data_IF_138156365327
#
_entry.id   IF_138156365327
#
_cell.length_a   1.000
_cell.length_b   1.000
_cell.length_c   1.000
_cell.angle_alpha   90.00
_cell.angle_beta   90.00
_cell.angle_gamma   90.00
#
_symmetry.space_group_name_H-M   'P 1'
#
loop_
_entity.id
_entity.type
_entity.pdbx_description
1 polymer ?
#
# COMPACT_ATOMS: atom_id res chain seq x y z
N UNK A 1 3.73 20.32 5.68
CA UNK A 1 2.71 19.38 5.99
C UNK A 1 1.79 18.50 4.93
N UNK A 2 1.60 17.11 5.03
CA UNK A 2 1.36 16.08 4.33
C UNK A 2 -0.05 16.30 4.32
N UNK A 3 -0.55 16.01 3.06
CA UNK A 3 -1.71 15.81 2.53
C UNK A 3 -2.43 15.21 1.19
N UNK A 4 -3.57 14.84 0.75
CA UNK A 4 -4.35 14.25 -0.26
C UNK A 4 -5.26 14.97 -0.44
N UNK A 5 -5.38 15.12 -1.98
CA UNK A 5 -6.37 16.44 -2.87
C UNK A 5 -6.71 15.21 -3.74
N UNK A 6 -7.74 15.01 -2.85
CA UNK A 6 -9.07 14.27 -4.09
C UNK A 6 -9.96 15.08 -5.14
N UNK A 7 -10.07 14.74 -6.33
CA UNK A 7 -11.30 14.98 -7.56
C UNK A 7 -11.85 13.90 -8.01
N UNK A 8 -13.70 14.35 -8.68
CA UNK A 8 -14.52 13.93 -8.81
C UNK A 8 -14.04 13.20 -10.13
N UNK A 9 -13.27 13.67 -11.23
CA UNK A 9 -13.29 13.48 -12.16
C UNK A 9 -11.62 13.39 -12.78
N UNK A 10 -11.32 12.95 -13.84
CA UNK A 10 -9.94 12.73 -13.99
C UNK A 10 -8.93 14.12 -14.90
N UNK A 11 -7.64 14.06 -14.48
CA UNK A 11 -7.40 15.45 -14.51
C UNK A 11 -7.34 16.25 -14.33
N UNK A 12 -7.60 15.85 -12.65
CA UNK A 12 -8.08 16.79 -11.29
C UNK A 12 -9.22 17.90 -11.32
N UNK A 13 -10.06 17.54 -12.31
CA UNK A 13 -11.68 18.13 -12.65
C UNK A 13 -12.42 17.80 -11.45
N UNK A 14 -13.48 18.33 -11.64
CA UNK A 14 -14.61 18.44 -10.86
C UNK A 14 -15.04 18.58 -9.49
N UNK A 15 -15.47 18.41 -8.75
CA UNK A 15 -15.66 18.65 -7.23
C UNK A 15 -14.31 18.17 -6.74
N UNK A 16 -14.12 18.89 -5.40
CA UNK A 16 -12.44 18.54 -5.10
C UNK A 16 -12.54 18.79 -3.52
N UNK A 17 -11.82 17.83 -2.98
CA UNK A 17 -11.28 17.61 -1.40
C UNK A 17 -10.15 17.42 -1.29
N UNK A 18 -9.66 17.94 -0.08
CA UNK A 18 -8.36 17.98 0.70
C UNK A 18 -8.99 17.31 1.75
N UNK A 19 -7.78 16.27 2.20
CA UNK A 19 -7.95 15.73 3.27
C UNK A 19 -5.93 15.39 4.17
N UNK A 20 -5.97 16.02 5.41
CA UNK A 20 -5.00 15.89 5.69
C UNK A 20 -4.43 15.08 7.09
N UNK A 21 -5.87 14.24 7.30
CA UNK A 21 -5.87 13.14 8.70
C UNK A 21 -6.48 12.23 7.96
N UNK A 22 -6.42 10.70 8.32
CA UNK A 22 -7.34 9.55 8.48
C UNK A 22 -8.66 10.05 7.97
N UNK A 23 -9.22 8.87 6.58
CA UNK A 23 -10.90 9.45 6.24
C UNK A 23 -11.34 8.05 6.44
N UNK A 24 -12.15 7.69 7.64
CA UNK A 24 -12.70 6.07 7.76
C UNK A 24 -13.56 5.68 6.59
N UNK A 25 -14.66 6.91 6.35
CA UNK A 25 -15.70 6.80 5.66
C UNK A 25 -16.00 8.14 4.81
N UNK A 26 -15.90 8.17 3.65
CA UNK A 26 -15.42 8.56 2.49
C UNK A 26 -17.12 9.72 2.06
N UNK A 27 -17.98 8.36 2.31
CA UNK A 27 -19.42 8.87 2.37
C UNK A 27 -19.79 9.84 3.20
N UNK A 28 -19.28 9.80 4.24
CA UNK A 28 -19.45 11.23 5.60
C UNK A 28 -18.83 12.88 4.99
N UNK A 29 -17.88 12.86 3.68
CA UNK A 29 -17.14 13.70 3.39
C UNK A 29 -18.27 14.16 1.65
N UNK A 30 -18.93 13.29 1.26
CA UNK A 30 -19.46 12.85 -0.06
C UNK A 30 -18.63 12.61 -0.91
N UNK A 31 -17.68 11.74 -0.61
CA UNK A 31 -16.72 11.26 -1.77
C UNK A 31 -16.73 9.54 -1.85
N UNK A 32 -17.78 9.08 -1.46
CA UNK A 32 -17.59 7.47 -1.48
C UNK A 32 -17.40 7.28 -2.93
N UNK A 33 -16.75 6.75 -3.74
CA UNK A 33 -16.89 6.06 -4.83
C UNK A 33 -16.99 6.86 -6.39
N UNK A 34 -15.90 7.80 -5.33
CA UNK A 34 -16.17 9.07 -6.53
C UNK A 34 -15.14 9.82 -7.10
N UNK A 35 -13.72 8.90 -6.38
CA UNK A 35 -12.74 9.38 -6.38
C UNK A 35 -11.98 9.45 -8.02
N UNK A 36 -11.96 9.78 -8.67
CA UNK A 36 -11.36 9.93 -10.50
C UNK A 36 -9.76 10.46 -10.40
N UNK A 37 -9.28 11.02 -9.97
CA UNK A 37 -8.18 11.82 -10.13
C UNK A 37 -7.63 12.06 -8.68
N UNK A 38 -6.78 11.87 -8.42
CA UNK A 38 -6.01 12.94 -7.02
C UNK A 38 -4.68 13.61 -6.75
N UNK A 39 -3.95 14.37 -5.70
CA UNK A 39 -2.24 14.51 -5.95
C UNK A 39 -2.04 14.32 -4.12
N UNK A 40 -0.88 13.66 -4.31
CA UNK A 40 -0.01 13.48 -2.79
C UNK A 40 0.61 14.42 -2.47
N UNK A 41 0.84 15.16 -1.31
CA UNK A 41 1.98 16.12 -1.12
C UNK A 41 2.17 15.66 0.58
N UNK A 42 3.77 15.60 0.11
CA UNK A 42 4.35 14.89 1.37
C UNK A 42 3.90 13.63 1.58
N UNK A 43 3.66 13.18 2.80
CA UNK A 43 3.38 11.76 3.15
C UNK A 43 2.77 10.84 2.24
N UNK A 44 3.18 9.67 2.09
CA UNK A 44 2.12 8.49 1.28
C UNK A 44 0.36 8.22 1.76
N UNK A 45 -0.28 7.66 0.66
CA UNK A 45 -1.97 7.68 1.28
C UNK A 45 -2.14 6.48 0.87
N UNK A 46 -2.54 5.17 1.52
CA UNK A 46 -3.32 3.98 1.73
C UNK A 46 -4.84 4.77 0.76
N UNK A 47 -5.70 3.73 0.15
CA UNK A 47 -7.01 3.63 -0.47
C UNK A 47 -7.14 2.94 -0.17
N UNK A 48 -8.17 2.78 -0.13
CA UNK A 48 -9.56 1.19 0.63
C UNK A 48 -10.71 1.26 -0.21
N UNK A 49 -11.19 0.10 -0.66
CA UNK A 49 -12.40 0.25 -1.30
C UNK A 49 -13.19 0.08 -0.60
N UNK A 50 -13.21 -0.45 0.59
CA UNK A 50 -14.25 -0.45 1.90
C UNK A 50 -13.94 0.67 2.62
N UNK A 51 -15.26 0.71 3.58
CA UNK A 51 -15.13 1.61 4.78
C UNK A 51 -13.77 0.45 6.07
N UNK A 52 -13.57 1.90 6.83
CA UNK A 52 -12.46 1.48 8.26
C UNK A 52 -11.33 1.05 7.42
N UNK A 53 -10.65 0.98 6.30
CA UNK A 53 -9.77 0.33 6.18
C UNK A 53 -9.61 -0.58 5.94
N UNK A 54 -10.80 -1.36 5.13
CA UNK A 54 -10.86 -3.02 4.86
C UNK A 54 -10.81 -3.05 3.04
N UNK A 55 -10.72 -4.09 2.75
CA UNK A 55 -10.72 -4.75 1.13
C UNK A 55 -9.70 -4.75 0.52
N UNK A 56 -10.16 -4.03 -0.72
CA UNK A 56 -8.73 -3.84 -1.34
C UNK A 56 -8.39 -2.61 -1.47
N UNK A 57 -6.95 -2.51 -1.31
CA UNK A 57 -6.01 -1.68 -1.32
C UNK A 57 -5.05 -1.44 -2.36
N UNK A 58 -4.86 0.47 -2.33
CA UNK A 58 -3.86 0.55 -3.41
C UNK A 58 -3.20 1.91 -2.28
N UNK A 59 -1.91 1.87 -2.68
CA UNK A 59 -0.90 2.76 -2.27
C UNK A 59 -1.23 4.15 -3.14
N UNK A 60 -0.61 5.15 -2.65
CA UNK A 60 -0.08 6.38 -3.42
C UNK A 60 0.57 6.94 -2.97
N UNK A 61 1.94 7.47 -3.63
CA UNK A 61 2.70 8.23 -3.01
C UNK A 61 2.51 9.78 -3.21
N UNK A 62 3.54 10.30 -2.48
CA UNK A 62 4.63 11.88 -3.40
C UNK A 62 3.90 11.92 -5.03
N UNK A 63 3.17 13.08 -5.13
CA UNK A 63 2.71 13.25 -6.91
C UNK A 63 1.67 13.03 -7.46
N UNK A 64 1.48 12.92 -8.84
CA UNK A 64 -0.60 13.76 -9.31
C UNK A 64 -0.31 12.49 -10.63
N UNK A 65 -1.79 11.92 -10.14
CA UNK A 65 -2.34 10.60 -10.62
C UNK A 65 -3.45 11.65 -11.37
N UNK A 66 -3.42 11.92 -12.58
CA UNK A 66 -4.54 12.09 -13.56
C UNK A 66 -5.33 11.38 -14.12
N UNK A 67 -5.23 10.18 -14.23
CA UNK A 67 -5.71 9.12 -13.83
C UNK A 67 -5.91 7.96 -12.91
N UNK A 68 -7.06 6.91 -12.64
CA UNK A 68 -6.73 6.05 -11.94
C UNK A 68 -7.62 4.34 -12.57
N UNK A 69 -6.48 3.64 -12.42
CA UNK A 69 -7.79 2.26 -12.94
C UNK A 69 -8.73 1.77 -12.12
N UNK A 70 -8.67 2.47 -10.85
CA UNK A 70 -9.57 2.30 -9.80
C UNK A 70 -10.52 3.56 -9.63
N UNK A 71 -10.57 4.00 -10.30
CA UNK A 71 -11.54 5.35 -9.97
C UNK A 71 -13.10 4.69 -10.30
N UNK A 72 -13.85 5.26 -8.93
CA UNK A 72 -14.94 5.57 -8.05
C UNK A 72 -14.89 4.13 -7.87
N UNK A 73 -13.98 3.83 -7.04
CA UNK A 73 -14.62 2.18 -6.08
C UNK A 73 -13.40 2.45 -4.41
N UNK A 74 -13.33 3.85 -4.19
CA UNK A 74 -12.69 4.17 -2.82
C UNK A 74 -13.59 4.59 -1.65
N UNK A 75 -13.57 4.06 -0.61
CA UNK A 75 -14.15 4.65 0.63
C UNK A 75 -13.76 4.87 1.65
N UNK A 76 -12.18 4.19 1.60
CA UNK A 76 -11.64 5.18 2.98
C UNK A 76 -10.04 5.40 2.50
N UNK A 77 -9.74 6.29 3.60
CA UNK A 77 -8.30 7.12 2.99
C UNK A 77 -7.52 6.83 4.45
N UNK A 78 -6.10 6.37 4.31
CA UNK A 78 -5.66 6.30 5.43
C UNK A 78 -3.93 7.09 5.17
N UNK A 79 -3.66 7.82 5.45
CA UNK A 79 -2.44 8.43 5.61
C UNK A 79 -1.07 7.53 6.23
N UNK A 80 -0.05 7.51 5.65
CA UNK A 80 0.86 6.66 6.08
C UNK A 80 1.95 7.90 6.64
N UNK A 81 1.45 7.68 8.47
CA UNK A 81 2.15 9.12 9.25
C UNK A 81 3.28 8.64 9.66
N UNK A 82 3.28 7.22 9.95
CA UNK A 82 4.47 6.29 10.44
C UNK A 82 5.98 6.83 10.46
N UNK A 83 7.11 6.31 11.45
CA UNK A 83 8.57 6.81 10.92
C UNK A 83 8.82 5.81 9.96
N UNK A 84 9.63 6.08 8.58
CA UNK A 84 9.30 4.86 7.91
C UNK A 84 11.37 4.74 8.20
N UNK A 85 11.54 5.46 8.89
CA UNK A 85 13.31 4.97 9.15
C UNK A 85 13.25 3.41 9.70
N UNK A 86 14.51 3.26 9.44
CA UNK A 86 14.98 2.02 9.45
C UNK A 86 14.07 0.78 9.31
N UNK A 87 13.43 0.42 7.71
CA UNK A 87 12.42 -0.10 7.22
C UNK A 87 12.91 -1.69 7.82
N UNK A 88 11.74 -2.75 7.98
CA UNK A 88 12.62 -3.95 8.53
C UNK A 88 11.43 -5.05 8.43
N UNK A 89 11.69 -5.59 7.53
CA UNK A 89 9.97 -7.01 7.27
C UNK A 89 11.36 -8.35 7.57
N UNK A 90 10.64 -9.52 8.24
CA UNK A 90 10.78 -10.54 7.88
C UNK A 90 9.70 -11.51 7.37
N UNK A 91 10.35 -12.40 6.68
CA UNK A 91 9.48 -13.18 5.63
C UNK A 91 10.30 -14.78 6.28
N UNK A 92 9.12 -15.68 6.40
CA UNK A 92 8.61 -16.40 6.88
C UNK A 92 8.23 -17.79 5.77
N UNK A 93 9.41 -19.10 5.17
CA UNK A 93 8.59 -19.85 4.87
C UNK A 93 7.33 -20.89 4.94
N UNK A 94 6.94 -20.99 6.07
CA UNK A 94 5.79 -21.73 6.55
C UNK A 94 5.09 -20.59 8.09
N UNK A 95 3.58 -20.68 7.47
CA UNK A 95 2.89 -20.54 8.27
C UNK A 95 2.98 -20.66 9.80
N UNK A 96 2.83 -19.48 10.73
CA UNK A 96 2.97 -19.58 12.12
C UNK A 96 4.72 -19.11 11.98
N UNK A 97 4.93 -18.55 11.40
CA UNK A 97 6.42 -17.73 11.80
C UNK A 97 7.81 -18.94 11.85
N UNK A 98 7.40 -19.79 10.95
CA UNK A 98 8.19 -21.20 10.47
C UNK A 98 8.85 -21.10 9.55
N UNK A 99 9.84 -22.50 9.44
CA UNK A 99 10.50 -22.59 8.09
C UNK A 99 11.66 -21.48 7.62
N UNK A 100 12.38 -21.45 6.50
CA UNK A 100 13.35 -20.67 6.18
C UNK A 100 12.63 -19.27 6.65
N UNK A 101 13.84 -18.03 7.10
CA UNK A 101 13.25 -16.91 7.63
C UNK A 101 14.04 -16.08 6.80
N UNK A 102 14.25 -14.93 5.98
CA UNK A 102 14.57 -13.75 5.41
C UNK A 102 14.00 -12.62 6.26
N UNK A 103 15.25 -11.37 6.78
CA UNK A 103 15.59 -10.42 7.02
C UNK A 103 15.40 -9.34 5.80
N UNK A 104 14.66 -8.68 5.13
CA UNK A 104 14.88 -7.66 4.31
C UNK A 104 14.79 -6.25 5.27
N UNK A 105 15.40 -5.05 4.47
CA UNK A 105 15.83 -4.05 5.05
C UNK A 105 15.91 -2.80 4.08
N UNK A 106 15.57 -3.39 2.97
CA UNK A 106 14.97 -2.19 1.65
C UNK A 106 14.38 -3.26 1.19
N UNK A 107 13.74 -2.25 -0.08
CA UNK A 107 12.76 -3.05 -1.47
C UNK A 107 14.41 -4.20 -1.98
N UNK A 108 13.80 -5.24 -2.74
CA UNK A 108 14.19 -6.63 -2.86
C UNK A 108 13.27 -7.37 -3.65
N UNK A 109 13.41 -7.95 -4.68
CA UNK A 109 13.23 -8.61 -5.43
C UNK A 109 13.01 -10.07 -5.12
N UNK A 110 12.03 -10.81 -5.24
CA UNK A 110 11.95 -12.35 -4.21
C UNK A 110 12.65 -13.73 -4.91
N UNK A 111 12.28 -13.06 -6.26
CA UNK A 111 13.04 -13.92 -7.05
C UNK A 111 14.98 -14.00 -6.93
N UNK A 112 15.54 -12.87 -6.72
CA UNK A 112 17.04 -12.52 -6.64
C UNK A 112 17.38 -13.51 -5.51
N UNK A 113 16.51 -14.33 -4.35
CA UNK A 113 16.55 -14.34 -3.09
C UNK A 113 16.05 -15.73 -3.10
N UNK A 114 16.16 -16.23 -4.16
CA UNK A 114 14.99 -17.81 -4.00
C UNK A 114 13.93 -17.69 -3.27
N UNK A 115 13.59 -16.46 -2.63
CA UNK A 115 11.78 -16.67 -1.84
C UNK A 115 10.85 -16.18 -2.57
N UNK A 116 10.78 -16.09 -3.46
CA UNK A 116 9.90 -15.78 -4.48
C UNK A 116 8.20 -16.99 -4.02
N UNK A 117 7.21 -16.97 -3.83
CA UNK A 117 6.15 -17.58 -3.88
C UNK A 117 6.51 -18.97 -2.66
N UNK A 118 7.26 -18.66 -1.88
CA UNK A 118 7.44 -19.37 -0.81
C UNK A 118 6.92 -18.57 0.56
N UNK A 119 6.98 -17.38 0.35
CA UNK A 119 6.56 -16.72 2.01
C UNK A 119 5.31 -17.27 2.22
N UNK A 120 4.99 -17.48 3.41
CA UNK A 120 3.61 -18.04 3.84
C UNK A 120 3.40 -16.84 5.03
N UNK A 121 4.13 -16.22 5.73
CA UNK A 121 3.53 -14.99 6.60
C UNK A 121 4.75 -14.08 6.76
N UNK A 122 4.16 -13.37 7.74
CA UNK A 122 5.42 -12.31 7.91
C UNK A 122 5.74 -11.34 9.16
N UNK A 123 6.40 -10.42 9.38
CA UNK A 123 6.53 -10.19 10.47
C UNK A 123 7.23 -8.17 10.42
N UNK A 124 6.38 -6.98 10.08
CA UNK A 124 6.99 -6.31 10.12
C UNK A 124 7.59 -5.66 11.19
N UNK A 125 9.22 -5.11 11.34
CA UNK A 125 9.69 -4.66 12.55
C UNK A 125 9.74 -2.96 12.15
N UNK A 126 9.60 -2.56 11.25
CA UNK A 126 9.68 -1.11 10.64
C UNK A 126 9.39 -0.64 9.59
N UNK A 127 9.20 0.26 9.34
CA UNK A 127 8.78 0.80 7.96
C UNK A 127 7.37 0.43 7.40
N UNK A 128 6.72 0.36 6.28
CA UNK A 128 5.86 0.50 5.77
C UNK A 128 5.93 -0.23 4.55
N UNK A 129 5.62 -1.93 4.42
CA UNK A 129 5.71 -2.54 2.77
C UNK A 129 4.38 -2.90 2.30
N UNK A 130 5.07 -2.85 0.69
CA UNK A 130 3.91 -3.23 0.01
C UNK A 130 4.43 -4.61 -0.84
N UNK A 131 3.61 -5.57 -0.47
CA UNK A 131 4.04 -7.12 -1.18
C UNK A 131 2.55 -6.95 -2.23
N UNK A 132 3.53 -7.55 -4.00
CA UNK A 132 2.91 -7.56 -5.01
C UNK A 132 3.37 -8.55 -5.56
N UNK A 133 1.51 -9.21 -6.09
CA UNK A 133 1.23 -10.81 -6.41
C UNK A 133 2.06 -10.80 -7.67
N UNK A 134 2.28 -9.92 -8.44
CA UNK A 134 2.87 -10.28 -9.26
C UNK A 134 4.66 -8.93 -9.54
N UNK A 135 5.41 -9.95 -10.46
CA UNK A 135 6.59 -8.75 -10.65
C UNK A 135 6.20 -7.25 -11.18
N UNK A 136 7.30 -6.55 -11.21
CA UNK A 136 7.06 -5.48 -12.14
C UNK A 136 5.85 -4.21 -11.08
N UNK A 137 5.87 -4.88 -10.13
CA UNK A 137 4.35 -4.10 -9.00
C UNK A 137 3.24 -4.25 -9.92
N UNK A 138 2.81 -5.39 -10.15
CA UNK A 138 1.37 -5.46 -11.13
C UNK A 138 0.50 -6.69 -9.79
N UNK A 139 -0.43 -6.73 -10.18
CA UNK A 139 -1.38 -7.77 -9.02
C UNK A 139 -2.21 -7.15 -8.57
N UNK A 140 -2.69 -7.74 -7.19
CA UNK A 140 -2.93 -7.66 -6.36
C UNK A 140 -1.64 -6.71 -4.93
N UNK A 141 -2.33 -6.03 -4.25
CA UNK A 141 -1.34 -5.42 -3.48
C UNK A 141 -1.42 -5.55 -2.11
N UNK A 142 -0.38 -5.68 -1.17
CA UNK A 142 -0.79 -6.21 0.55
C UNK A 142 -0.14 -5.06 1.14
N UNK A 143 -0.40 -4.10 1.69
CA UNK A 143 0.21 -3.08 2.28
C UNK A 143 0.50 -4.00 4.18
N UNK A 144 1.58 -3.85 4.34
CA UNK A 144 1.88 -3.93 6.08
C UNK A 144 2.49 -2.93 6.81
N UNK A 145 2.07 -2.69 7.76
CA UNK A 145 2.40 -1.68 8.52
C UNK A 145 3.10 -2.17 9.85
N UNK A 146 4.22 -1.53 10.40
CA UNK A 146 5.07 -2.12 11.85
C UNK A 146 3.84 -2.15 12.93
N UNK A 147 4.46 -3.63 13.03
CA UNK A 147 3.73 -4.72 14.28
C UNK A 147 2.49 -5.25 13.80
N UNK A 148 2.88 -5.40 12.24
CA UNK A 148 1.69 -6.17 12.21
C UNK A 148 2.62 -7.59 12.16
N UNK A 149 2.22 -8.82 12.57
CA UNK A 149 2.34 -10.00 12.31
C UNK A 149 1.00 -10.60 11.50
N UNK A 150 1.12 -11.37 10.61
CA UNK A 150 0.33 -12.52 9.65
C UNK A 150 1.18 -13.48 9.59
N UNK A 151 0.18 -14.64 10.22
CA UNK A 151 0.20 -15.77 9.87
C UNK A 151 -0.90 -16.56 9.12
N UNK A 152 -1.01 -17.50 8.38
CA UNK A 152 -1.62 -17.74 7.36
C UNK A 152 -2.40 -18.78 7.82
N UNK A 153 -3.93 -18.69 7.55
CA UNK A 153 -5.45 -19.43 7.04
C UNK A 153 -6.17 -18.58 6.29
N UNK A 154 -6.00 -17.53 6.55
CA UNK A 154 -6.81 -16.60 5.21
C UNK A 154 -6.32 -16.06 4.08
N UNK A 155 -5.25 -15.64 3.45
CA UNK A 155 -4.39 -15.20 2.06
C UNK A 155 -3.27 -16.29 2.07
N UNK A 156 -3.31 -17.38 2.12
CA UNK A 156 -2.03 -18.27 0.95
C UNK A 156 -1.93 -17.39 -0.85
N UNK A 157 -1.53 -16.21 -0.88
CA UNK A 157 -1.41 -15.74 -1.79
C UNK A 157 0.25 -15.64 -2.40
N UNK A 158 0.17 -15.97 -3.28
CA UNK A 158 1.26 -16.20 -3.91
C UNK A 158 2.02 -14.66 -4.07
N UNK A 159 3.13 -14.51 -3.65
CA UNK A 159 3.21 -12.75 -3.99
C UNK A 159 4.95 -13.24 -4.33
N UNK A 160 5.25 -12.82 -5.48
CA UNK A 160 6.62 -12.44 -6.17
C UNK A 160 7.54 -11.78 -6.07
N UNK A 161 6.90 -10.54 -5.22
CA UNK A 161 7.85 -9.04 -4.81
C UNK A 161 7.35 -8.71 -3.91
N UNK A 162 8.49 -8.21 -3.07
CA UNK A 162 7.94 -7.11 -1.78
C UNK A 162 9.17 -5.71 -2.22
N UNK A 163 8.29 -4.87 -2.18
CA UNK A 163 8.65 -3.11 -1.82
C UNK A 163 8.76 -2.92 -0.67
N UNK A 164 9.62 -2.56 0.11
CA UNK A 164 10.62 -2.42 1.04
C UNK A 164 10.51 -0.64 1.34
N UNK A 165 10.25 -0.63 2.21
CA UNK A 165 9.59 0.74 2.06
C UNK A 165 8.83 1.57 0.83
N UNK A 166 7.84 2.10 1.44
CA UNK A 166 7.09 2.89 -0.15
C UNK A 166 7.86 3.89 -0.35
N UNK A 167 8.11 3.82 -1.82
CA UNK A 167 9.61 4.06 -2.94
C UNK A 167 10.95 4.59 -2.33
N UNK A 168 12.15 3.90 -2.82
CA UNK A 168 13.00 4.51 -3.24
C UNK A 168 12.73 5.63 -5.04
N UNK A 169 13.32 6.37 -5.24
CA UNK A 169 12.59 7.24 -6.11
C UNK A 169 12.91 6.92 -7.86
N UNK A 170 11.83 6.17 -8.17
CA UNK A 170 11.78 6.78 -9.97
C UNK A 170 10.43 6.33 -10.01
N UNK A 171 9.49 7.82 -10.52
CA UNK A 171 8.71 7.90 -11.42
C UNK A 171 9.57 7.92 -12.74
N UNK A 172 9.11 7.57 -14.11
CA UNK A 172 9.65 7.23 -15.63
C UNK A 172 10.66 8.34 -15.72
N UNK A 173 11.73 7.95 -16.20
CA UNK A 173 12.37 8.82 -17.09
C UNK A 173 11.77 9.43 -18.40
#
# INVERSE_FOLDING_TARGET
>A
MSKIVVFTKEGFNGRTAEFKNNVNNLEKRGFNNAISSLKVIGAPWVAYYDKNFTGKQRVFEEGEYATLEDKGKFSSLKMIADDLDDPEIQLFEHVDYQGRRVTLRRETNLHDIDFSDIASSHKVKGGVWVLYQHVNCQGDQLVSFPGDERSGNQESRDFSRLAGSILSPRGPV
#
